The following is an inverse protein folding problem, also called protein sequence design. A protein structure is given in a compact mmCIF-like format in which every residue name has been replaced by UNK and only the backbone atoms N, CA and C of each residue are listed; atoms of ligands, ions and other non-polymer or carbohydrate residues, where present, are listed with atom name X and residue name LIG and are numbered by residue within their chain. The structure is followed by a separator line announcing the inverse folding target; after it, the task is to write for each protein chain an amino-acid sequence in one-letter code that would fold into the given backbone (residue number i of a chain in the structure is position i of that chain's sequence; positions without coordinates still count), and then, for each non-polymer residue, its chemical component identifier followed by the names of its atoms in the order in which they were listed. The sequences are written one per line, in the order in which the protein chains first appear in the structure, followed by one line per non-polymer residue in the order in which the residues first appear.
data_IF_933927101255
#
_entry.id   IF_933927101255
#
_cell.length_a   1.000
_cell.length_b   1.000
_cell.length_c   1.000
_cell.angle_alpha   90.00
_cell.angle_beta   90.00
_cell.angle_gamma   90.00
#
_symmetry.space_group_name_H-M   'P 1'
#
loop_
_entity.id
_entity.type
_entity.pdbx_description
1 polymer ?
#
# COMPACT_ATOMS: atom_id res chain seq x y z
N UNK A 1 8.52 3.10 -1.21
CA UNK A 1 8.57 4.55 -2.49
C UNK A 1 7.93 5.27 -1.69
N UNK A 2 8.53 7.14 -1.77
CA UNK A 2 7.44 7.73 -0.97
C UNK A 2 6.58 9.07 -2.08
N UNK A 3 5.28 8.93 -1.98
CA UNK A 3 4.89 9.46 -3.34
C UNK A 3 5.28 10.54 -3.80
N UNK A 4 6.30 11.96 -3.33
CA UNK A 4 6.41 12.71 -3.52
C UNK A 4 7.80 12.32 -4.77
N UNK A 5 8.67 11.48 -5.15
CA UNK A 5 9.77 10.68 -6.06
C UNK A 5 8.81 10.11 -6.80
N UNK A 6 7.80 9.69 -6.82
CA UNK A 6 7.08 8.74 -7.88
C UNK A 6 5.98 10.28 -8.67
N UNK A 7 5.62 11.01 -7.92
CA UNK A 7 4.76 12.16 -8.72
C UNK A 7 5.52 12.68 -10.07
N UNK A 8 6.98 13.33 -9.40
CA UNK A 8 7.96 13.75 -10.19
C UNK A 8 8.67 12.74 -10.98
N UNK A 9 8.50 11.36 -10.86
CA UNK A 9 8.92 10.60 -11.89
C UNK A 9 7.95 10.42 -12.90
N UNK A 10 6.85 10.21 -12.92
CA UNK A 10 5.37 9.87 -13.80
C UNK A 10 5.20 11.53 -14.87
N UNK A 11 5.40 12.69 -13.74
CA UNK A 11 5.03 14.13 -14.32
C UNK A 11 6.33 14.14 -15.50
N UNK A 12 7.59 13.83 -15.46
CA UNK A 12 8.77 13.47 -16.42
C UNK A 12 8.62 13.18 -17.88
N UNK A 13 7.54 12.52 -18.07
CA UNK A 13 7.11 12.09 -19.67
C UNK A 13 8.36 10.75 -19.48
N UNK A 14 9.14 10.03 -18.85
CA UNK A 14 9.67 9.55 -18.96
C UNK A 14 9.67 7.94 -18.86
N UNK A 15 8.54 7.86 -18.35
CA UNK A 15 8.22 6.61 -17.54
C UNK A 15 6.27 6.47 -18.00
N UNK A 16 5.83 5.00 -18.45
CA UNK A 16 5.07 4.80 -18.43
C UNK A 16 3.99 4.49 -17.63
N UNK A 17 4.61 3.88 -16.63
CA UNK A 17 4.07 3.65 -14.89
C UNK A 17 5.20 3.12 -14.07
N UNK A 18 4.53 3.42 -12.89
CA UNK A 18 5.77 3.02 -11.08
C UNK A 18 5.43 1.60 -10.80
N UNK A 19 6.54 0.59 -10.71
CA UNK A 19 6.73 -0.77 -9.87
C UNK A 19 6.53 -0.05 -8.72
N UNK A 20 5.59 -0.41 -7.76
CA UNK A 20 5.33 -0.20 -6.15
C UNK A 20 6.30 -1.29 -5.14
N UNK A 21 7.54 -1.18 -4.92
CA UNK A 21 7.92 -2.32 -4.11
C UNK A 21 7.16 -1.87 -2.70
N UNK A 22 6.63 -3.06 -2.11
CA UNK A 22 5.69 -2.52 -0.93
C UNK A 22 5.76 -3.90 -0.21
N UNK A 23 7.08 -3.61 0.64
CA UNK A 23 7.17 -4.90 1.94
C UNK A 23 5.67 -4.68 2.74
N UNK A 24 4.61 -6.12 2.22
CA UNK A 24 3.12 -5.73 2.57
C UNK A 24 2.85 -5.51 4.29
N UNK A 25 4.12 -5.72 5.12
CA UNK A 25 4.35 -5.62 6.51
C UNK A 25 5.89 -5.03 6.31
N UNK A 26 6.03 -3.60 6.04
CA UNK A 26 6.90 -3.11 7.32
C UNK A 26 6.26 -3.64 8.85
N UNK A 27 6.43 -4.19 9.83
CA UNK A 27 6.09 -4.77 10.62
C UNK A 27 6.15 -2.97 11.51
N UNK A 28 6.56 -1.81 11.16
CA UNK A 28 6.39 -0.75 11.90
C UNK A 28 5.68 -0.12 11.58
N UNK A 29 4.57 -0.70 10.52
CA UNK A 29 3.70 0.21 10.30
C UNK A 29 1.88 -0.39 10.40
N UNK A 30 2.20 -1.84 11.03
CA UNK A 30 1.01 -2.47 11.55
C UNK A 30 1.23 -2.02 13.30
N UNK A 31 1.82 -1.50 13.41
CA UNK A 31 1.47 -0.14 14.77
C UNK A 31 1.02 1.07 14.92
N UNK A 32 1.02 1.23 13.46
CA UNK A 32 0.25 2.72 13.21
C UNK A 32 -1.20 2.07 12.49
N UNK A 33 -1.72 0.80 12.30
CA UNK A 33 -3.15 0.11 12.05
C UNK A 33 -3.84 -0.08 13.34
N UNK A 34 -3.44 0.31 14.58
CA UNK A 34 -4.04 -0.08 16.21
C UNK A 34 -4.84 1.63 16.66
N UNK A 35 -4.06 2.37 15.06
CA UNK A 35 -4.99 3.78 15.83
C UNK A 35 -6.41 3.23 15.05
N UNK A 36 -7.49 3.43 16.12
CA UNK A 36 -9.03 2.97 15.94
C UNK A 36 -9.57 3.39 15.27
N UNK A 37 -9.26 4.69 14.13
CA UNK A 37 -9.60 5.16 12.70
C UNK A 37 -9.40 4.22 11.54
N UNK A 38 -8.09 3.51 11.59
CA UNK A 38 -7.35 2.77 10.18
C UNK A 38 -8.06 1.52 10.68
N UNK A 39 -8.35 0.94 11.58
CA UNK A 39 -8.69 -0.52 12.41
C UNK A 39 -10.45 -0.71 11.40
N UNK A 40 -11.05 0.07 12.23
CA UNK A 40 -12.63 0.34 12.02
C UNK A 40 -12.53 0.71 10.35
N UNK A 41 -12.18 1.36 9.15
CA UNK A 41 -12.06 1.20 8.11
C UNK A 41 -11.89 -0.41 7.59
N UNK A 42 -10.98 -0.81 8.07
CA UNK A 42 -10.37 -2.35 7.69
C UNK A 42 -11.46 -3.00 7.79
N UNK A 43 -12.26 -3.62 9.21
CA UNK A 43 -13.27 -4.22 9.66
C UNK A 43 -14.54 -3.93 8.42
N UNK A 44 -14.54 -2.35 7.83
CA UNK A 44 -15.72 -2.05 7.66
C UNK A 44 -15.68 -3.20 5.84
N UNK A 45 -14.43 -3.63 5.71
CA UNK A 45 -14.61 -4.07 4.52
C UNK A 45 -14.13 -5.73 4.44
N UNK A 46 -15.02 -6.45 5.35
CA UNK A 46 -14.84 -7.57 5.58
C UNK A 46 -13.97 -8.69 4.91
N UNK A 47 -12.44 -8.30 4.87
CA UNK A 47 -11.14 -8.78 4.48
C UNK A 47 -10.27 -8.80 5.29
N UNK A 48 -9.71 -10.25 5.07
CA UNK A 48 -8.29 -10.28 6.05
C UNK A 48 -7.22 -9.06 5.70
N UNK A 49 -5.83 -9.01 6.59
CA UNK A 49 -5.27 -8.04 6.48
C UNK A 49 -4.22 -8.47 4.89
N UNK A 50 -3.73 -9.41 4.77
CA UNK A 50 -2.94 -9.93 3.61
C UNK A 50 -3.78 -9.50 2.44
N UNK A 51 -5.26 -9.63 2.79
CA UNK A 51 -5.72 -9.36 0.59
C UNK A 51 -6.05 -7.05 1.06
N UNK A 52 -6.40 -6.81 2.09
CA UNK A 52 -6.09 -5.66 2.46
C UNK A 52 -5.39 -5.02 2.23
N UNK A 53 -3.62 -4.95 2.78
CA UNK A 53 -2.73 -4.85 1.86
C UNK A 53 -1.94 -4.87 0.19
N UNK A 54 -2.46 -5.97 -0.52
CA UNK A 54 -2.43 -5.94 -1.43
C UNK A 54 -2.97 -4.87 -2.51
N UNK A 55 -4.53 -5.19 -2.29
CA UNK A 55 -5.63 -4.42 -2.32
C UNK A 55 -5.11 -2.60 -2.26
N UNK A 56 -4.93 -2.24 -1.22
CA UNK A 56 -4.33 -1.11 -0.98
C UNK A 56 -3.05 -0.37 -1.29
N UNK A 57 -2.12 -1.16 -1.79
CA UNK A 57 -0.63 -1.11 -2.69
C UNK A 57 -1.35 -0.88 -4.58
N UNK A 58 -2.21 -1.92 -5.19
CA UNK A 58 -2.96 -1.46 -5.86
C UNK A 58 -4.17 -0.46 -6.47
N UNK A 59 -4.48 0.24 -5.59
CA UNK A 59 -5.91 0.93 -5.17
C UNK A 59 -4.90 2.17 -6.17
N UNK A 60 -3.67 2.66 -6.11
CA UNK A 60 -3.55 4.11 -6.20
C UNK A 60 -3.29 3.80 -8.16
N UNK A 61 -3.75 4.65 -8.73
CA UNK A 61 -3.92 4.27 -10.51
C UNK A 61 -2.08 4.33 -11.16
N UNK A 62 -1.18 4.95 -10.26
CA UNK A 62 0.04 5.24 -10.62
C UNK A 62 0.46 3.80 -10.48
N UNK A 63 -0.05 3.29 -9.41
CA UNK A 63 0.93 1.61 -9.28
C UNK A 63 0.22 0.45 -10.18
N UNK A 64 1.14 0.48 -11.42
CA UNK A 64 0.70 -0.86 -12.13
C UNK A 64 0.85 -2.34 -12.02
N UNK A 65 2.26 -2.04 -10.72
CA UNK A 65 2.40 -3.81 -10.58
C UNK A 65 2.82 -3.50 -9.07
N UNK A 66 2.71 -4.82 -8.25
CA UNK A 66 3.24 -4.96 -7.30
C UNK A 66 4.32 -5.86 -6.71
N UNK A 67 5.08 -5.88 -6.50
CA UNK A 67 5.97 -7.50 -6.15
C UNK A 67 6.20 -7.84 -4.98
N UNK A 68 5.77 -9.03 -4.85
CA UNK A 68 5.41 -10.04 -3.42
C UNK A 68 6.47 -10.97 -3.24
N UNK A 69 6.99 -10.95 -1.76
CA UNK A 69 7.93 -11.94 -1.21
C UNK A 69 7.07 -13.06 -0.70
N UNK A 70 6.70 -13.98 -1.63
CA UNK A 70 5.96 -15.34 -1.01
C UNK A 70 6.87 -16.76 -1.05
N UNK A 71 6.67 -17.45 -0.20
CA UNK A 71 7.21 -18.20 0.51
C UNK A 71 6.57 -19.65 -0.22
N UNK A 72 5.36 -19.91 -0.21
CA UNK A 72 4.77 -21.50 -0.56
C UNK A 72 3.78 -21.29 -1.89
N UNK A 73 3.62 -21.94 -2.79
CA UNK A 73 2.43 -21.64 -4.31
C UNK A 73 1.00 -21.14 -3.40
N UNK A 74 0.78 -21.81 -1.88
CA UNK A 74 -1.01 -21.36 -1.39
C UNK A 74 -0.99 -19.67 -1.03
N UNK A 75 0.32 -19.25 -0.84
CA UNK A 75 0.40 -17.79 -0.67
C UNK A 75 0.51 -17.33 -2.42
N UNK A 76 0.87 -17.43 -3.05
CA UNK A 76 0.60 -17.19 -4.18
C UNK A 76 -0.96 -16.77 -4.97
N UNK A 77 -1.36 -17.86 -4.76
CA UNK A 77 -2.77 -18.09 -4.63
C UNK A 77 -3.77 -17.16 -3.98
N UNK A 78 -3.78 -17.15 -2.83
CA UNK A 78 -4.25 -15.99 -2.12
C UNK A 78 -3.84 -14.79 -2.63
N UNK A 79 -2.37 -14.39 -2.90
CA UNK A 79 -2.47 -12.94 -3.35
C UNK A 79 -2.96 -12.80 -4.51
N UNK A 80 -2.85 -13.92 -5.89
CA UNK A 80 -3.38 -13.27 -7.24
C UNK A 80 -4.88 -13.30 -7.02
N UNK A 81 -5.12 -13.97 -5.95
CA UNK A 81 -7.51 -13.79 -5.69
C UNK A 81 -7.20 -12.33 -5.12
N UNK A 82 -6.78 -11.68 -3.76
CA UNK A 82 -6.66 -10.73 -3.52
C UNK A 82 -6.33 -9.66 -4.59
N UNK A 83 -5.55 -9.41 -5.29
CA UNK A 83 -5.49 -8.95 -6.53
C UNK A 83 -6.65 -8.71 -7.26
N UNK A 84 -7.57 -9.57 -7.63
CA UNK A 84 -9.19 -9.22 -8.24
C UNK A 84 -10.03 -8.70 -7.20
N UNK A 85 -11.12 -7.71 -7.84
CA UNK A 85 -12.55 -7.38 -7.22
C UNK A 85 -12.25 -6.02 -6.93
N UNK A 86 -12.77 -5.44 -6.32
CA UNK A 86 -13.22 -4.29 -5.30
C UNK A 86 -12.12 -3.72 -4.62
N UNK A 87 -11.34 -2.31 -4.67
CA UNK A 87 -10.57 -1.51 -4.29
C UNK A 87 -10.71 -0.59 -3.53
N UNK A 88 -9.95 -0.34 -2.13
CA UNK A 88 -10.17 0.53 -1.28
C UNK A 88 -10.00 2.11 -2.40
N UNK A 89 -11.18 3.15 -1.78
CA UNK A 89 -11.14 4.43 -2.50
C UNK A 89 -10.41 5.30 -2.03
N UNK A 90 -9.81 5.80 -2.70
CA UNK A 90 -8.69 7.15 -2.64
C UNK A 90 -8.55 7.89 -1.41
N UNK A 91 -9.76 8.44 -1.50
CA UNK A 91 -9.97 8.83 -0.14
C UNK A 91 -9.20 8.30 1.63
N UNK A 92 -9.65 6.83 1.52
CA UNK A 92 -9.10 5.73 2.78
C UNK A 92 -7.69 5.71 2.43
N UNK A 93 -7.16 5.49 1.40
CA UNK A 93 -5.62 5.59 0.81
C UNK A 93 -4.58 6.61 1.45
N UNK A 94 -5.70 7.99 1.02
CA UNK A 94 -4.80 8.92 1.69
C UNK A 94 -4.57 9.07 2.65
N UNK A 95 -6.06 9.11 3.75
CA UNK A 95 -6.10 9.18 4.67
C UNK A 95 -4.69 8.13 5.59
N UNK A 96 -4.71 6.89 5.35
CA UNK A 96 -3.89 5.78 5.96
C UNK A 96 -2.16 6.68 5.51
N UNK A 97 -2.32 7.17 3.99
CA UNK A 97 -0.66 7.64 4.16
C UNK A 97 -0.95 8.88 4.72
N UNK A 98 -1.64 9.61 4.90
CA UNK A 98 -1.09 10.74 5.56
C UNK A 98 -1.15 10.52 7.40
N UNK A 99 -1.75 9.41 7.48
CA UNK A 99 -1.54 8.79 8.80
C UNK A 99 -0.45 8.85 9.39
N UNK A 100 0.06 7.78 8.61
CA UNK A 100 1.62 7.03 8.02
C UNK A 100 2.36 7.90 8.28
N UNK A 101 2.53 9.34 7.47
CA UNK A 101 2.95 10.42 7.47
C UNK A 101 3.53 11.20 8.40
N UNK A 102 2.42 11.50 9.18
CA UNK A 102 2.30 12.45 10.41
C UNK A 102 2.84 11.90 11.41
N UNK A 103 3.01 10.04 11.68
CA UNK A 103 3.65 9.90 12.96
C UNK A 103 5.25 8.82 12.55
N UNK A 104 5.57 9.46 11.39
CA UNK A 104 7.12 8.76 10.69
C UNK A 104 7.66 10.47 10.23
N UNK A 105 7.89 11.33 10.84
CA UNK A 105 8.44 12.50 10.32
C UNK A 105 9.81 12.45 9.72
N UNK A 106 11.04 11.46 10.20
CA UNK A 106 11.98 11.43 9.67
C UNK A 106 12.31 10.33 8.65
N UNK A 107 11.14 9.92 7.69
CA UNK A 107 11.69 8.72 7.04
C UNK A 107 12.92 9.45 5.62
N UNK A 108 13.05 10.28 5.79
CA UNK A 108 13.90 10.94 4.26
C UNK A 108 15.20 11.59 4.90
N UNK A 109 15.68 11.12 5.92
CA UNK A 109 16.75 11.79 6.17
C UNK A 109 18.21 10.59 5.73
N UNK A 110 18.22 10.09 4.42
CA UNK A 110 19.37 10.18 3.73
C UNK A 110 20.07 11.16 2.94
N UNK A 111 20.83 11.92 3.72
CA UNK A 111 21.34 12.76 3.18
C UNK A 111 23.09 11.62 2.78
#
# INVERSE_FOLDING_TARGET
MTPGFADVAINSGKYDAIVAYYNLIETEMSQFFSTMEVQELILDMDMNWETFGIKFCLAHPMVSTVVLGLNNPAQVAAAVQAADGNYPHMALVHKIMETISSNRPNRNTWI
#
